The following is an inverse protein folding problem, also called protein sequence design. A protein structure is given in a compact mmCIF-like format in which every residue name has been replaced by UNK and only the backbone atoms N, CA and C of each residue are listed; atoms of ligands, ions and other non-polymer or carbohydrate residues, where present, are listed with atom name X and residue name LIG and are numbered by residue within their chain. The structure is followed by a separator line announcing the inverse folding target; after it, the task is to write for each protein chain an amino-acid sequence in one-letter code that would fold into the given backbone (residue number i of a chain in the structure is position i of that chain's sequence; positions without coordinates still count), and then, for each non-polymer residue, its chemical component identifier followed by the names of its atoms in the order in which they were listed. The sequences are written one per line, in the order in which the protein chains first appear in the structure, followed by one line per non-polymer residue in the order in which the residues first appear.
data_IF_442047779803
#
_entry.id   IF_442047779803
#
_cell.length_a   1.000
_cell.length_b   1.000
_cell.length_c   1.000
_cell.angle_alpha   90.00
_cell.angle_beta   90.00
_cell.angle_gamma   90.00
#
_symmetry.space_group_name_H-M   'P 1'
#
loop_
_entity.id
_entity.type
_entity.pdbx_description
1 polymer ?
#
# COMPACT_ATOMS: atom_id res chain seq x y z
N UNK A 1 -5.63 -17.47 3.78
CA UNK A 1 -3.91 -17.29 2.50
C UNK A 1 -3.18 -16.79 3.63
N UNK A 2 -2.25 -17.75 3.74
CA UNK A 2 -0.84 -17.24 4.07
C UNK A 2 -0.10 -16.11 3.44
N UNK A 3 -0.08 -14.69 3.87
CA UNK A 3 0.94 -13.79 2.81
C UNK A 3 2.14 -14.46 2.88
N UNK A 4 2.80 -15.01 2.06
CA UNK A 4 4.29 -15.90 2.77
C UNK A 4 4.79 -15.02 0.92
N UNK A 5 5.92 -15.23 1.01
CA UNK A 5 6.94 -14.01 -0.13
C UNK A 5 7.45 -15.38 -0.94
N UNK A 6 6.56 -16.68 -0.94
CA UNK A 6 7.30 -17.55 -1.57
C UNK A 6 6.17 -18.41 -2.51
N UNK A 7 5.22 -17.70 -3.35
CA UNK A 7 3.77 -18.00 -3.45
C UNK A 7 3.62 -16.78 -4.46
N UNK A 8 3.08 -17.10 -5.70
CA UNK A 8 2.72 -15.77 -6.68
C UNK A 8 2.43 -15.01 -6.44
N UNK A 9 1.58 -14.70 -5.23
CA UNK A 9 0.79 -13.29 -5.28
C UNK A 9 2.01 -12.42 -3.87
N UNK A 10 2.72 -13.10 -3.20
CA UNK A 10 3.91 -12.55 -2.58
C UNK A 10 4.99 -12.02 -3.52
N UNK A 11 5.35 -12.98 -4.61
CA UNK A 11 6.33 -12.50 -5.85
C UNK A 11 6.07 -11.74 -6.29
N UNK A 12 4.63 -11.58 -6.69
CA UNK A 12 4.21 -10.39 -7.50
C UNK A 12 3.81 -9.00 -6.90
N UNK A 13 3.94 -9.23 -5.74
CA UNK A 13 3.74 -7.92 -4.90
C UNK A 13 5.36 -7.08 -4.76
N UNK A 14 6.67 -8.49 -4.07
CA UNK A 14 7.81 -8.23 -4.16
C UNK A 14 8.40 -7.25 -5.67
N UNK A 15 7.78 -8.07 -6.84
CA UNK A 15 8.13 -7.02 -7.67
C UNK A 15 7.57 -6.22 -8.02
N UNK A 16 6.61 -6.00 -7.80
CA UNK A 16 5.55 -4.40 -7.63
C UNK A 16 6.61 -3.42 -7.07
N UNK A 17 7.33 -4.09 -5.98
CA UNK A 17 8.13 -3.10 -5.34
C UNK A 17 9.57 -2.64 -5.51
N UNK A 18 10.20 -4.20 -6.64
CA UNK A 18 11.05 -3.80 -7.02
C UNK A 18 11.22 -2.54 -8.68
N UNK A 19 9.89 -2.21 -8.58
CA UNK A 19 9.66 -1.33 -9.96
C UNK A 19 8.67 -0.12 -9.85
N UNK A 20 9.26 0.45 -8.33
CA UNK A 20 9.05 1.45 -7.49
C UNK A 20 7.26 1.53 -7.04
N UNK A 21 6.48 0.59 -6.96
CA UNK A 21 5.37 0.23 -6.68
C UNK A 21 5.45 0.01 -4.66
N UNK A 22 4.67 1.36 -4.28
CA UNK A 22 4.37 1.14 -3.18
C UNK A 22 3.17 0.47 -2.48
N UNK A 23 3.07 0.47 -0.92
CA UNK A 23 1.49 0.11 -0.42
C UNK A 23 0.59 1.17 -1.38
N UNK A 24 -0.82 0.33 -1.46
CA UNK A 24 -2.07 1.45 -1.82
C UNK A 24 -2.28 1.71 -0.56
N UNK A 25 -2.40 1.28 0.53
CA UNK A 25 -2.91 2.24 1.79
C UNK A 25 -1.83 3.20 1.83
N UNK A 26 -0.34 3.84 1.46
CA UNK A 26 0.44 4.23 2.11
C UNK A 26 0.16 5.63 0.59
N UNK A 27 -0.82 5.22 -0.51
CA UNK A 27 -0.91 6.64 -1.16
C UNK A 27 -1.08 8.01 -0.73
N UNK A 28 -1.21 9.05 -0.95
CA UNK A 28 -0.99 10.49 -0.31
C UNK A 28 -2.42 10.72 0.06
N UNK A 29 -3.51 9.88 -1.43
CA UNK A 29 -4.57 10.30 -1.33
C UNK A 29 -5.42 8.92 -0.37
N UNK A 30 -5.13 8.23 0.49
CA UNK A 30 -6.00 7.13 0.57
C UNK A 30 -6.86 7.74 1.77
N UNK A 31 -6.91 9.02 2.30
CA UNK A 31 -7.98 9.53 3.50
C UNK A 31 -8.83 9.54 3.05
N UNK A 32 -8.68 9.69 1.50
CA UNK A 32 -10.63 9.90 0.49
C UNK A 32 -11.35 8.37 0.30
N UNK A 33 -10.83 7.65 0.57
CA UNK A 33 -11.12 6.37 0.69
C UNK A 33 -11.35 5.40 1.63
N UNK A 34 -10.19 5.07 2.73
CA UNK A 34 -10.06 4.75 3.83
C UNK A 34 -10.17 5.17 5.15
N UNK A 35 -10.49 4.45 6.01
CA UNK A 35 -10.54 5.09 7.56
C UNK A 35 -9.85 4.34 8.40
N UNK A 36 -8.48 5.32 8.59
CA UNK A 36 -7.52 3.99 9.84
C UNK A 36 -8.35 4.03 11.55
N UNK A 37 -8.37 2.97 11.61
CA UNK A 37 -8.50 2.74 12.88
C UNK A 37 -7.09 2.75 13.78
N UNK A 38 -6.52 3.90 14.11
CA UNK A 38 -5.44 3.93 14.84
C UNK A 38 -4.89 3.47 16.32
N UNK A 39 -5.91 2.66 16.91
CA UNK A 39 -6.22 2.11 17.66
C UNK A 39 -5.79 0.73 18.04
N UNK A 40 -5.92 0.40 16.65
CA UNK A 40 -5.66 -1.08 16.65
C UNK A 40 -4.23 -1.49 15.80
N UNK A 41 -3.56 -0.39 15.21
CA UNK A 41 -2.42 -0.38 14.66
C UNK A 41 -1.16 0.48 15.25
N UNK A 42 -1.18 1.01 17.00
CA UNK A 42 -0.46 1.66 17.20
C UNK A 42 1.07 1.76 16.80
N UNK A 43 1.12 0.03 17.21
CA UNK A 43 2.70 -0.28 17.19
C UNK A 43 3.35 -0.18 15.84
N UNK A 44 2.43 -0.19 14.62
CA UNK A 44 2.35 -0.28 13.26
C UNK A 44 2.48 1.04 12.75
N UNK A 45 2.46 1.80 13.46
CA UNK A 45 1.93 3.61 12.56
C UNK A 45 2.87 4.15 11.43
N UNK A 46 4.36 3.67 11.67
CA UNK A 46 5.31 3.96 10.68
C UNK A 46 5.26 2.94 9.26
N UNK A 47 3.97 1.91 9.30
CA UNK A 47 3.85 1.12 7.93
C UNK A 47 2.84 1.87 7.30
N UNK A 48 2.18 2.45 8.02
CA UNK A 48 0.60 2.90 7.83
C UNK A 48 1.23 4.48 7.22
N UNK A 49 1.90 4.95 7.13
CA UNK A 49 2.22 6.71 6.97
C UNK A 49 1.74 6.82 5.61
N UNK A 50 0.86 7.88 5.16
CA UNK A 50 1.15 8.76 4.13
C UNK A 50 2.37 8.89 3.32
N UNK A 51 1.96 8.61 1.96
CA UNK A 51 3.79 8.99 1.21
C UNK A 51 2.42 10.60 0.83
N UNK A 52 4.21 11.15 0.48
CA UNK A 52 3.93 12.53 -0.33
C UNK A 52 3.28 12.04 -1.62
N UNK A 53 3.15 13.53 -2.24
CA UNK A 53 3.01 13.52 -3.64
C UNK A 53 4.38 13.40 -4.37
N UNK A 54 5.30 13.75 -3.55
CA UNK A 54 6.88 13.72 -4.25
C UNK A 54 7.04 11.94 -4.35
N UNK A 55 7.27 11.30 -3.50
CA UNK A 55 7.27 9.86 -3.32
C UNK A 55 6.49 8.96 -3.96
N UNK A 56 5.09 9.56 -4.33
CA UNK A 56 4.25 8.59 -4.49
C UNK A 56 3.04 9.30 -5.40
N UNK A 57 3.17 9.45 -6.84
CA UNK A 57 2.39 9.24 -8.12
C UNK A 57 1.46 8.79 -8.10
N UNK A 58 -0.04 8.86 -8.52
CA UNK A 58 -1.17 8.23 -9.08
C UNK A 58 -0.93 7.80 -10.22
N UNK A 59 -0.58 8.87 -11.01
CA UNK A 59 -0.47 8.87 -12.51
C UNK A 59 -2.08 8.93 -13.19
N UNK A 60 -3.08 9.49 -12.51
CA UNK A 60 -4.51 9.54 -12.81
C UNK A 60 -5.25 8.46 -12.55
N UNK A 61 -4.49 7.08 -12.42
CA UNK A 61 -5.13 5.82 -11.96
C UNK A 61 -6.31 6.22 -10.32
N UNK A 62 -7.02 5.91 -10.32
CA UNK A 62 -7.77 5.29 -9.52
C UNK A 62 -7.67 4.75 -8.20
N UNK A 63 -7.85 4.76 -6.73
CA UNK A 63 -7.77 3.77 -5.66
C UNK A 63 -8.41 2.52 -6.25
N UNK A 64 -7.04 1.50 -6.00
CA UNK A 64 -7.87 -0.06 -6.23
C UNK A 64 -7.68 -0.70 -4.79
N UNK A 65 -8.90 -1.36 -4.60
CA UNK A 65 -9.09 -1.89 -3.38
C UNK A 65 -8.49 -3.31 -3.39
N UNK A 66 -8.30 -3.78 -4.70
CA UNK A 66 -8.12 -5.35 -5.25
C UNK A 66 -6.88 -5.25 -6.04
N UNK A 67 -5.70 -4.25 -5.69
CA UNK A 67 -4.38 -3.73 -5.76
C UNK A 67 -3.72 -4.91 -4.71
N UNK A 68 -2.88 -5.80 -5.95
CA UNK A 68 -1.61 -6.76 -4.98
C UNK A 68 -0.99 -6.19 -4.15
N UNK A 69 -0.84 -4.86 -4.05
CA UNK A 69 0.08 -3.85 -3.39
C UNK A 69 -0.73 -2.99 -1.91
N UNK A 70 -2.21 -3.62 -1.91
CA UNK A 70 -2.71 -3.30 -1.23
C UNK A 70 -3.08 -4.38 -0.07
#
# INVERSE_FOLDING_TARGET
MNVGCDHLLGITHELGHAIRLEHTHNRHDRDDYLMMDWGNVEVYKSQYKLMTKEENENYEVPYDYGSIMH
#
